data_IF_821225100871
#
_entry.id   IF_821225100871
#
_cell.length_a   1.000
_cell.length_b   1.000
_cell.length_c   1.000
_cell.angle_alpha   90.00
_cell.angle_beta   90.00
_cell.angle_gamma   90.00
#
_symmetry.space_group_name_H-M   'P 1'
#
loop_
_entity.id
_entity.type
_entity.pdbx_description
1 polymer ?
#
# COMPACT_ATOMS: atom_id res chain seq x y z
N UNK A 1 4.59 1.71 16.01
CA UNK A 1 4.11 2.10 14.26
C UNK A 1 5.67 1.53 14.36
N UNK A 2 6.69 1.85 14.88
CA UNK A 2 8.04 1.27 14.41
C UNK A 2 8.56 -0.25 14.44
N UNK A 3 7.98 -1.28 15.58
CA UNK A 3 7.96 -2.39 15.71
C UNK A 3 7.10 -3.20 14.49
N UNK A 4 5.62 -2.60 14.21
CA UNK A 4 5.38 -3.07 12.94
C UNK A 4 6.10 -2.77 11.31
N UNK A 5 6.60 -2.08 11.66
CA UNK A 5 6.99 -1.35 10.30
C UNK A 5 6.22 -1.01 8.66
N UNK A 6 4.97 -0.64 9.56
CA UNK A 6 3.99 0.54 8.70
C UNK A 6 2.96 0.49 9.69
N UNK A 7 2.20 1.75 8.72
CA UNK A 7 1.07 2.57 9.30
C UNK A 7 -0.15 2.50 8.82
N UNK A 8 -1.17 2.05 9.41
CA UNK A 8 -2.31 2.68 9.36
C UNK A 8 -2.71 4.12 9.07
N UNK A 9 -3.26 4.62 7.84
CA UNK A 9 -3.66 5.99 7.66
C UNK A 9 -5.31 5.80 7.45
N UNK A 10 -6.30 6.61 8.19
CA UNK A 10 -7.53 6.29 8.36
C UNK A 10 -7.92 7.53 7.86
N UNK A 11 -9.21 8.24 7.64
CA UNK A 11 -9.50 9.39 7.37
C UNK A 11 -10.11 10.09 8.61
N UNK A 12 -10.85 9.33 9.42
CA UNK A 12 -11.55 9.94 10.68
C UNK A 12 -11.05 9.58 12.11
N UNK A 13 -11.02 10.31 13.27
CA UNK A 13 -10.42 9.91 14.22
C UNK A 13 -11.07 8.63 14.74
N UNK A 14 -12.39 8.91 14.55
CA UNK A 14 -13.31 7.39 15.04
C UNK A 14 -12.74 6.29 14.59
N UNK A 15 -12.36 6.02 13.41
CA UNK A 15 -11.63 4.82 12.63
C UNK A 15 -10.43 4.52 13.31
N UNK A 16 -9.64 5.71 13.45
CA UNK A 16 -8.59 5.07 14.21
C UNK A 16 -8.55 4.70 15.78
N UNK A 17 -10.18 5.17 16.58
CA UNK A 17 -10.23 4.76 17.75
C UNK A 17 -10.74 3.35 17.75
N UNK A 18 -11.68 2.68 16.45
CA UNK A 18 -11.86 1.04 16.06
C UNK A 18 -10.75 0.61 15.86
N UNK A 19 -9.99 1.05 14.89
CA UNK A 19 -8.63 0.07 15.09
C UNK A 19 -7.94 -0.33 16.01
N UNK A 20 -7.76 0.73 16.79
CA UNK A 20 -6.80 0.38 18.18
C UNK A 20 -7.59 -0.02 19.02
N UNK A 21 -9.13 -0.15 19.30
CA UNK A 21 -9.64 -0.80 20.06
C UNK A 21 -9.45 -2.40 19.99
N UNK A 22 -9.94 -2.82 18.49
CA UNK A 22 -8.94 -4.14 17.56
C UNK A 22 -7.60 -4.18 18.00
N UNK A 23 -6.86 -3.65 18.45
CA UNK A 23 -5.16 -3.92 18.42
C UNK A 23 -4.16 -3.47 17.65
N UNK A 24 -5.16 -2.70 16.58
CA UNK A 24 -4.41 -1.86 15.13
C UNK A 24 -3.52 -0.64 15.85
N UNK A 25 -2.71 -0.70 16.42
CA UNK A 25 -2.36 0.38 17.48
C UNK A 25 -1.38 1.24 16.30
N UNK A 26 -1.02 1.01 15.58
CA UNK A 26 -0.52 1.29 14.34
C UNK A 26 -1.47 2.09 13.40
N UNK A 27 -2.30 2.94 13.96
CA UNK A 27 -2.87 3.37 13.13
C UNK A 27 -3.13 5.14 13.33
N UNK A 28 -3.13 6.20 12.80
CA UNK A 28 -3.19 7.33 12.95
C UNK A 28 -4.45 8.16 11.68
N UNK A 29 -5.18 8.90 12.53
CA UNK A 29 -6.18 9.89 11.37
C UNK A 29 -5.28 10.78 10.42
N UNK A 30 -6.28 11.29 9.77
CA UNK A 30 -5.97 12.47 8.80
C UNK A 30 -7.08 13.23 9.56
N UNK A 31 -8.19 13.12 10.04
CA UNK A 31 -8.84 13.94 10.67
C UNK A 31 -9.79 15.30 9.59
N UNK A 32 -10.13 14.87 8.48
CA UNK A 32 -10.52 16.34 7.50
C UNK A 32 -9.98 16.81 7.28
N UNK A 33 -8.28 16.56 7.16
CA UNK A 33 -7.25 17.50 6.35
C UNK A 33 -6.66 16.49 5.30
N UNK A 34 -6.70 17.40 4.02
CA UNK A 34 -6.07 16.34 3.13
C UNK A 34 -4.34 16.17 2.91
N UNK A 35 -3.94 14.67 2.84
CA UNK A 35 -2.93 14.39 3.02
C UNK A 35 -1.68 14.91 2.44
N UNK A 36 -1.18 15.45 3.17
CA UNK A 36 0.13 16.15 2.31
C UNK A 36 1.82 16.05 2.58
N UNK A 37 2.78 16.79 2.42
CA UNK A 37 4.46 16.00 1.75
C UNK A 37 4.32 16.23 3.29
N UNK A 38 3.99 16.93 4.19
CA UNK A 38 4.05 17.22 5.69
C UNK A 38 4.30 15.75 6.59
N UNK A 39 2.82 15.69 6.08
CA UNK A 39 2.72 13.69 6.49
C UNK A 39 3.17 12.87 6.06
N UNK A 40 3.87 12.54 5.33
CA UNK A 40 5.09 11.61 4.58
C UNK A 40 6.48 11.84 5.49
N UNK A 41 6.77 13.04 5.43
CA UNK A 41 8.19 13.59 6.15
C UNK A 41 8.15 13.28 7.62
N UNK A 42 6.85 13.60 8.69
CA UNK A 42 6.81 12.53 9.85
C UNK A 42 6.70 11.11 9.60
N UNK A 43 5.99 10.84 8.81
CA UNK A 43 5.56 9.05 8.55
C UNK A 43 6.89 8.69 8.43
N UNK A 44 7.67 9.44 7.36
CA UNK A 44 9.19 8.58 7.59
C UNK A 44 10.19 8.64 8.90
N UNK A 45 9.85 9.20 9.14
CA UNK A 45 11.11 8.96 10.64
C UNK A 45 10.54 7.72 11.37
N UNK A 46 9.01 7.26 10.93
CA UNK A 46 8.86 5.84 11.56
C UNK A 46 8.67 4.68 10.64
N UNK A 47 7.97 4.68 9.44
CA UNK A 47 8.29 3.45 8.53
C UNK A 47 7.93 4.20 7.57
N UNK A 48 8.20 3.63 6.12
CA UNK A 48 8.46 3.76 4.94
C UNK A 48 6.94 2.81 4.24
N UNK A 49 6.57 2.16 4.83
CA UNK A 49 5.60 1.08 4.43
C UNK A 49 3.56 2.14 5.34
N UNK A 50 2.97 2.53 3.91
CA UNK A 50 1.66 3.12 4.51
C UNK A 50 0.38 2.50 3.81
N UNK A 51 -0.57 1.65 4.87
CA UNK A 51 -1.69 1.19 4.40
C UNK A 51 -2.76 2.21 4.72
N UNK A 52 -3.24 3.15 3.40
CA UNK A 52 -4.27 3.81 3.34
C UNK A 52 -5.74 3.21 3.33
N UNK A 53 -6.65 3.78 4.22
CA UNK A 53 -8.29 2.92 4.86
C UNK A 53 -8.75 4.50 4.48
N UNK A 54 -9.30 4.70 3.25
CA UNK A 54 -9.61 5.87 3.04
C UNK A 54 -11.19 5.25 2.36
N UNK A 55 -12.02 6.25 2.49
CA UNK A 55 -13.06 5.52 2.14
C UNK A 55 -13.55 5.60 0.61
N UNK A 56 -14.36 4.71 -0.21
CA UNK A 56 -14.70 4.17 -1.12
C UNK A 56 -15.64 4.82 -2.32
N UNK A 57 -15.40 6.25 -1.46
CA UNK A 57 -16.15 7.36 -2.19
C UNK A 57 -15.03 8.04 -3.51
N UNK A 58 -15.92 8.98 -4.08
CA UNK A 58 -15.10 9.87 -5.18
C UNK A 58 -14.07 10.66 -4.88
N UNK A 59 -14.31 10.87 -3.46
CA UNK A 59 -12.89 11.94 -2.85
C UNK A 59 -12.16 11.06 -2.42
N UNK A 60 -12.17 10.19 -1.56
CA UNK A 60 -11.19 8.76 -0.85
C UNK A 60 -10.25 8.48 -2.20
N UNK A 61 -10.71 8.32 -3.55
CA UNK A 61 -9.81 7.84 -4.61
C UNK A 61 -9.07 9.00 -5.48
N UNK A 62 -9.69 10.13 -5.49
CA UNK A 62 -9.12 10.79 -5.70
C UNK A 62 -7.91 11.69 -4.33
N UNK A 63 -8.18 11.36 -3.31
CA UNK A 63 -6.98 11.41 -2.74
C UNK A 63 -5.93 10.01 -2.19
N UNK A 64 -6.19 8.85 -2.80
CA UNK A 64 -5.52 7.95 -3.60
C UNK A 64 -4.70 8.32 -4.27
N UNK A 65 -5.05 8.16 -5.25
CA UNK A 65 -4.39 8.70 -6.93
C UNK A 65 -3.23 10.17 -6.40
N UNK A 66 -3.82 11.48 -5.92
CA UNK A 66 -2.92 12.62 -5.20
C UNK A 66 -1.71 12.06 -4.46
N UNK A 67 -1.75 10.90 -3.57
CA UNK A 67 -0.68 10.51 -3.07
C UNK A 67 0.15 9.34 -3.23
N UNK A 68 -0.37 8.42 -4.07
CA UNK A 68 0.37 7.75 -5.16
C UNK A 68 1.12 8.84 -6.62
N UNK A 69 0.46 9.68 -6.16
CA UNK A 69 1.03 10.55 -7.24
C UNK A 69 2.59 11.23 -6.90
N UNK A 70 2.18 11.47 -5.83
CA UNK A 70 3.33 12.42 -5.25
C UNK A 70 4.43 11.82 -4.61
N UNK A 71 3.65 10.13 -4.17
CA UNK A 71 5.30 9.24 -3.74
C UNK A 71 5.61 9.01 -4.95
N UNK A 72 5.01 9.02 -6.62
CA UNK A 72 6.24 8.19 -7.17
C UNK A 72 7.11 9.57 -8.33
N UNK A 73 6.46 10.49 -7.69
CA UNK A 73 6.96 11.87 -8.45
C UNK A 73 8.62 12.40 -7.52
N UNK A 74 8.30 11.81 -5.74
CA UNK A 74 8.76 12.34 -5.50
C UNK A 74 9.08 14.31 -4.66
N UNK A 75 7.74 13.91 -5.20
CA UNK A 75 7.66 15.83 -5.09
C UNK A 75 6.22 16.28 -4.27
N UNK A 76 6.06 16.85 -3.65
CA UNK A 76 4.87 17.52 -2.88
C UNK A 76 4.03 18.24 -3.77
N UNK A 77 3.03 18.28 -3.29
CA UNK A 77 2.00 19.43 -4.22
C UNK A 77 2.41 20.56 -4.41
N UNK A 78 3.57 21.25 -4.03
CA UNK A 78 3.83 22.45 -4.07
C UNK A 78 5.14 22.44 -4.66
N UNK A 79 5.58 21.09 -4.74
CA UNK A 79 6.68 21.51 -6.14
C UNK A 79 8.27 21.35 -4.83
N UNK A 80 8.04 20.79 -3.92
CA UNK A 80 9.20 20.26 -2.60
C UNK A 80 9.25 19.24 -3.10
N UNK A 81 10.91 18.86 -3.44
CA UNK A 81 11.61 17.55 -3.53
C UNK A 81 11.63 16.72 -2.17
N UNK A 82 10.80 15.92 -2.50
CA UNK A 82 10.91 14.59 -1.24
C UNK A 82 12.51 14.16 -1.27
N UNK A 83 13.06 13.91 -0.16
CA UNK A 83 14.55 12.96 -0.48
C UNK A 83 14.46 12.19 -0.87
N UNK A 84 15.50 11.75 -2.17
CA UNK A 84 14.87 9.99 -3.22
C UNK A 84 15.41 8.98 -1.99
N UNK A 85 15.49 9.06 -1.14
CA UNK A 85 15.70 8.42 -0.17
C UNK A 85 14.36 7.63 0.19
N UNK A 86 13.32 8.28 -0.16
CA UNK A 86 12.00 8.10 0.80
C UNK A 86 10.77 7.32 0.19
N UNK A 87 11.44 6.30 -0.82
CA UNK A 87 10.53 5.22 -1.30
C UNK A 87 9.64 4.64 -0.71
N UNK A 88 8.43 5.27 -0.54
CA UNK A 88 7.36 4.46 0.11
C UNK A 88 6.47 3.77 -0.74
N UNK A 89 6.11 2.10 0.08
CA UNK A 89 5.37 1.17 -0.31
C UNK A 89 3.75 1.91 0.22
N UNK A 90 3.08 2.20 -0.94
CA UNK A 90 1.67 2.53 -0.11
C UNK A 90 0.47 1.48 -0.71
N UNK A 91 -0.07 0.64 -0.23
CA UNK A 91 -1.40 0.04 -0.07
C UNK A 91 -2.27 0.44 0.16
N UNK A 92 -3.39 0.06 -0.62
CA UNK A 92 -4.68 0.83 -0.91
C UNK A 92 -5.46 -0.32 -0.12
N UNK A 93 -5.96 -0.04 0.43
CA UNK A 93 -7.19 -1.47 1.62
C UNK A 93 -8.33 -0.94 1.39
N UNK A 94 -9.10 -1.85 1.20
CA UNK A 94 -10.65 -1.62 0.62
C UNK A 94 -11.75 -2.03 1.79
N UNK A 95 -12.29 -1.79 2.50
CA UNK A 95 -13.33 -2.40 3.33
C UNK A 95 -14.55 -3.10 2.33
N UNK A 96 -15.35 -3.79 2.77
CA UNK A 96 -16.74 -3.57 2.22
C UNK A 96 -17.84 -2.67 1.64
N UNK A 97 -18.47 -2.73 0.84
CA UNK A 97 -18.98 -1.34 0.10
C UNK A 97 -19.84 -0.60 1.39
N UNK A 98 -19.40 0.51 1.23
CA UNK A 98 -19.98 1.45 2.30
C UNK A 98 -19.87 1.15 3.92
N UNK A 99 -18.96 0.29 4.47
CA UNK A 99 -18.65 0.60 5.32
C UNK A 99 -16.78 0.91 6.18
N UNK A 100 -17.08 1.77 6.91
CA UNK A 100 -15.64 2.07 7.31
C UNK A 100 -15.68 1.76 8.64
N UNK A 101 -14.16 1.64 9.58
CA UNK A 101 -13.80 0.62 10.55
C UNK A 101 -14.94 0.95 11.53
N UNK A 102 -15.54 2.48 11.80
CA UNK A 102 -16.02 2.23 13.18
C UNK A 102 -17.72 1.62 12.96
N UNK A 103 -18.27 2.08 11.86
CA UNK A 103 -19.55 0.80 11.53
C UNK A 103 -19.07 -0.83 11.19
N UNK A 104 -17.98 -1.10 11.01
CA UNK A 104 -17.85 -2.43 10.88
C UNK A 104 -17.46 -3.20 11.90
N UNK A 105 -16.77 -2.11 13.03
CA UNK A 105 -16.70 -2.73 14.29
C UNK A 105 -18.46 -3.04 15.17
N UNK A 106 -19.08 -1.85 14.71
CA UNK A 106 -19.86 -1.64 15.41
C UNK A 106 -21.29 -2.92 15.35
N UNK A 107 -21.55 -3.10 14.00
CA UNK A 107 -21.76 -4.00 13.05
C UNK A 107 -21.59 -5.51 13.50
N UNK A 108 -20.30 -5.99 12.80
CA UNK A 108 -20.23 -7.08 13.17
C UNK A 108 -19.27 -7.89 14.48
N UNK A 109 -18.98 -6.82 15.08
CA UNK A 109 -18.53 -7.01 16.82
C UNK A 109 -17.56 -7.65 16.24
N UNK A 110 -16.14 -7.34 17.68
CA UNK A 110 -14.53 -7.18 17.81
C UNK A 110 -13.86 -8.50 16.59
N UNK A 111 -14.40 -9.86 17.16
CA UNK A 111 -13.56 -11.11 16.26
C UNK A 111 -13.85 -10.95 14.70
N UNK A 112 -15.19 -10.31 14.33
CA UNK A 112 -15.17 -10.66 12.70
C UNK A 112 -14.69 -9.25 12.34
N UNK A 113 -14.99 -7.97 12.97
CA UNK A 113 -14.17 -6.78 12.16
C UNK A 113 -12.51 -7.23 12.12
N UNK A 114 -11.77 -7.92 13.50
CA UNK A 114 -10.44 -8.32 13.10
C UNK A 114 -10.03 -9.01 12.18
N UNK A 115 -11.00 -10.09 12.07
CA UNK A 115 -10.69 -10.95 10.28
C UNK A 115 -11.10 -10.41 9.43
N UNK A 116 -11.88 -9.18 8.99
CA UNK A 116 -11.99 -8.45 7.78
C UNK A 116 -10.58 -7.77 7.90
N UNK A 117 -10.43 -6.59 8.60
CA UNK A 117 -9.29 -6.11 8.28
C UNK A 117 -7.89 -6.94 8.14
N UNK A 118 -8.08 -8.11 8.60
CA UNK A 118 -7.01 -8.99 8.65
C UNK A 118 -6.75 -9.49 7.18
N UNK A 119 -8.03 -9.73 6.46
CA UNK A 119 -8.02 -10.17 5.03
C UNK A 119 -8.12 -8.85 3.99
N UNK A 120 -8.72 -7.99 4.94
CA UNK A 120 -8.57 -6.99 3.31
C UNK A 120 -6.92 -6.34 3.51
N UNK A 121 -6.37 -6.32 4.57
CA UNK A 121 -4.76 -6.33 4.90
C UNK A 121 -4.12 -6.90 3.65
N UNK A 122 -4.40 -7.81 3.48
CA UNK A 122 -3.74 -9.04 3.09
C UNK A 122 -3.45 -9.12 1.77
N UNK A 123 -5.05 -8.77 1.12
CA UNK A 123 -5.39 -8.01 -0.47
C UNK A 123 -4.35 -7.09 -0.73
N UNK A 124 -4.37 -6.16 -0.18
CA UNK A 124 -4.06 -4.64 -0.25
C UNK A 124 -2.77 -4.80 0.06
N UNK A 125 -2.01 -5.88 0.20
CA UNK A 125 -0.35 -5.92 0.79
C UNK A 125 0.16 -7.05 -0.93
N UNK A 126 -0.83 -7.95 -1.37
CA UNK A 126 -0.59 -8.85 -2.52
C UNK A 126 -0.57 -7.78 -3.22
N UNK A 127 -1.76 -7.18 -3.48
CA UNK A 127 -2.02 -5.91 -4.96
C UNK A 127 -0.62 -5.21 -4.78
N UNK A 128 -0.17 -4.54 -3.98
CA UNK A 128 1.06 -3.52 -3.92
C UNK A 128 2.49 -4.54 -4.33
N UNK A 129 1.92 -5.90 -3.81
CA UNK A 129 3.45 -6.78 -3.85
C UNK A 129 3.44 -7.08 -5.60
N UNK A 130 2.29 -7.50 -6.36
CA UNK A 130 2.42 -7.54 -7.38
C UNK A 130 2.40 -6.87 -8.96
N UNK A 131 2.25 -5.24 -8.33
CA UNK A 131 2.34 -4.41 -9.48
C UNK A 131 3.87 -3.67 -8.67
N UNK A 132 4.44 -4.31 -7.68
CA UNK A 132 5.87 -3.71 -7.47
C UNK A 132 7.09 -4.74 -8.39
N UNK A 133 6.53 -6.60 -8.10
CA UNK A 133 7.19 -7.32 -9.05
C UNK A 133 7.15 -6.86 -10.62
N UNK A 134 5.87 -6.55 -11.28
CA UNK A 134 5.67 -5.99 -12.64
C UNK A 134 6.57 -4.86 -12.85
N UNK A 135 6.48 -3.72 -12.02
CA UNK A 135 7.58 -2.86 -12.15
C UNK A 135 9.08 -3.46 -12.58
N UNK A 136 9.65 -4.17 -11.51
CA UNK A 136 10.69 -4.95 -11.40
C UNK A 136 11.11 -5.60 -13.12
N UNK A 137 10.13 -6.27 -13.18
CA UNK A 137 9.82 -7.24 -14.33
C UNK A 137 10.48 -6.05 -15.66
N UNK A 138 9.50 -5.03 -15.77
CA UNK A 138 9.26 -4.28 -16.47
C UNK A 138 11.09 -3.54 -16.68
N UNK A 139 11.53 -3.16 -15.20
CA UNK A 139 13.21 -2.89 -15.48
C UNK A 139 13.87 -3.79 -15.81
N UNK A 140 13.91 -5.22 -15.27
CA UNK A 140 14.85 -6.27 -15.71
C UNK A 140 14.62 -6.34 -17.71
N UNK A 141 13.23 -6.37 -17.72
CA UNK A 141 13.42 -6.01 -19.57
C UNK A 141 14.32 -4.96 -19.97
N UNK A 142 13.74 -4.28 -19.69
CA UNK A 142 14.41 -2.72 -20.17
C UNK A 142 15.99 -3.17 -19.97
N UNK A 143 16.40 -3.07 -18.67
CA UNK A 143 17.92 -3.69 -18.37
C UNK A 143 18.57 -4.72 -19.70
N UNK A 144 17.68 -5.66 -19.92
CA UNK A 144 18.27 -6.70 -20.51
C UNK A 144 18.35 -6.44 -22.28
N UNK A 145 17.06 -5.33 -22.86
CA UNK A 145 17.61 -4.40 -24.20
C UNK A 145 18.78 -3.86 -23.83
N UNK A 146 19.65 -3.54 -22.72
CA UNK A 146 20.48 -2.81 -22.78
C UNK A 146 21.76 -2.95 -22.41
N UNK A 147 21.65 -4.45 -22.58
CA UNK A 147 23.21 -5.31 -21.83
C UNK A 147 24.12 -5.44 -22.73
N UNK A 148 25.37 -5.57 -22.91
CA UNK A 148 26.37 -5.53 -24.14
C UNK A 148 27.44 -7.23 -23.41
N UNK A 149 27.21 -7.52 -22.33
CA UNK A 149 28.41 -8.50 -21.88
C UNK A 149 27.35 -9.35 -22.08
N UNK A 150 27.50 -10.89 -22.68
CA UNK A 150 26.99 -12.31 -22.20
C UNK A 150 26.41 -12.66 -20.63
N UNK A 151 27.71 -12.34 -19.39
CA UNK A 151 27.46 -12.38 -18.10
C UNK A 151 26.02 -12.04 -18.06
N UNK A 152 26.20 -10.59 -18.06
CA UNK A 152 24.65 -9.91 -17.13
C UNK A 152 23.38 -10.41 -18.23
N UNK A 153 23.65 -10.82 -19.39
CA UNK A 153 22.44 -10.96 -19.91
C UNK A 153 21.80 -12.46 -19.23
N UNK A 154 22.60 -13.56 -18.94
CA UNK A 154 22.55 -14.81 -18.23
C UNK A 154 21.94 -14.50 -16.65
N UNK A 155 22.57 -13.60 -16.22
CA UNK A 155 22.10 -12.77 -14.67
C UNK A 155 20.80 -12.56 -14.96
N UNK A 156 20.21 -11.27 -15.41
CA UNK A 156 19.31 -10.75 -15.68
C UNK A 156 17.86 -11.80 -16.47
N UNK A 157 18.07 -13.03 -17.45
CA UNK A 157 17.17 -14.19 -17.90
C UNK A 157 17.28 -14.78 -16.32
N UNK A 158 17.86 -15.25 -15.54
CA UNK A 158 17.94 -16.24 -14.62
C UNK A 158 16.69 -15.35 -13.33
N UNK A 159 16.90 -13.99 -13.31
CA UNK A 159 16.50 -12.90 -12.42
C UNK A 159 14.83 -12.77 -13.18
N UNK A 160 14.80 -12.52 -14.17
CA UNK A 160 13.22 -12.75 -14.94
C UNK A 160 12.59 -13.89 -14.97
N UNK A 161 13.27 -15.27 -14.76
CA UNK A 161 12.33 -16.50 -14.61
C UNK A 161 12.15 -16.16 -13.29
N UNK A 162 12.84 -16.33 -12.77
CA UNK A 162 12.60 -15.82 -11.27
C UNK A 162 11.24 -15.05 -10.24
N UNK A 163 11.35 -13.74 -10.86
CA UNK A 163 10.47 -12.97 -11.02
C UNK A 163 8.97 -13.38 -11.08
N UNK A 164 9.08 -13.75 -12.96
CA UNK A 164 7.67 -14.28 -13.48
C UNK A 164 7.37 -15.46 -12.83
N UNK A 165 7.73 -16.48 -11.80
CA UNK A 165 7.74 -17.45 -10.74
C UNK A 165 6.53 -16.73 -9.46
N UNK A 166 7.55 -16.12 -9.28
CA UNK A 166 6.89 -14.86 -8.05
C UNK A 166 5.45 -14.45 -8.29
N UNK A 167 5.39 -13.80 -9.68
CA UNK A 167 4.31 -12.73 -10.10
C UNK A 167 3.37 -13.96 -10.32
N UNK A 168 3.53 -14.97 -10.98
CA UNK A 168 2.49 -16.32 -11.15
C UNK A 168 1.59 -16.39 -10.02
N UNK A 169 2.49 -16.93 -8.84
CA UNK A 169 2.24 -17.53 -7.83
C UNK A 169 1.13 -16.20 -6.85
N UNK A 170 1.65 -15.03 -6.50
CA UNK A 170 0.97 -13.97 -6.57
C UNK A 170 -0.69 -13.53 -7.18
N UNK A 171 -0.75 -13.62 -8.62
CA UNK A 171 -1.61 -13.02 -9.37
C UNK A 171 -2.88 -14.14 -9.29
N UNK A 172 -2.32 -15.58 -8.92
CA UNK A 172 -3.35 -16.54 -8.68
C UNK A 172 -3.88 -16.53 -7.25
N UNK A 173 -2.95 -16.11 -6.12
CA UNK A 173 -3.90 -15.61 -5.25
C UNK A 173 -4.44 -14.67 -4.85
N UNK A 174 -4.30 -13.42 -5.60
CA UNK A 174 -4.87 -12.45 -5.92
C UNK A 174 -6.62 -12.80 -6.45
N UNK A 175 -6.43 -13.57 -7.65
CA UNK A 175 -7.45 -14.35 -8.29
C UNK A 175 -8.24 -15.31 -7.92
N UNK A 176 -7.56 -15.89 -6.38
CA UNK A 176 -8.71 -16.77 -5.47
C UNK A 176 -9.49 -15.79 -4.60
N UNK A 177 -9.06 -14.90 -4.59
CA UNK A 177 -9.61 -14.17 -3.61
C UNK A 177 -10.39 -12.82 -4.03
N UNK A 178 -10.76 -12.84 -5.25
CA UNK A 178 -11.49 -11.56 -6.09
C UNK A 178 -12.78 -11.94 -6.30
N UNK A 179 -13.28 -13.78 -6.37
CA UNK A 179 -14.41 -14.79 -6.71
C UNK A 179 -15.23 -14.92 -5.14
N UNK A 180 -15.01 -13.91 -4.56
CA UNK A 180 -16.02 -14.09 -3.29
C UNK A 180 -16.60 -12.83 -3.12
#
# INVERSE_FOLDING_TARGET
IRERRFVFVTEGYKDALAMHAAGFTNTVALCGVAFTAGHLRLLAGYTQRIVLLLDADRAGEASMEKIVAMLSRGTGPEGERLEPACLFEVSRMQLPYGEDPDSLLHGSGFVSFRRQITASLHLALLETYEHRLLRQIAKTVSDLSLCLSCEDRISLLSLLAKQKSRLSRVTMRLGRNVVV
#
